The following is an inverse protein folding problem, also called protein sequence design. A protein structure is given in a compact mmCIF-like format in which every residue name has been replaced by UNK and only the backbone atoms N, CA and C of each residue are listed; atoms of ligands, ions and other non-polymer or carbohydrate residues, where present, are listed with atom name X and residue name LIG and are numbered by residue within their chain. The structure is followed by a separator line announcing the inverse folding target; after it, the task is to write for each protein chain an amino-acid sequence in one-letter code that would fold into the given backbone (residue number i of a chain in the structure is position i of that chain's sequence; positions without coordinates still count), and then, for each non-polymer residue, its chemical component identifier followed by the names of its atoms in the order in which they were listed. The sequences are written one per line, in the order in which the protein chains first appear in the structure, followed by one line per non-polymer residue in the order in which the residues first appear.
data_IF_205298220382
#
_entry.id   IF_205298220382
#
_cell.length_a   1.000
_cell.length_b   1.000
_cell.length_c   1.000
_cell.angle_alpha   90.00
_cell.angle_beta   90.00
_cell.angle_gamma   90.00
#
_symmetry.space_group_name_H-M   'P 1'
#
loop_
_entity.id
_entity.type
_entity.pdbx_description
1 polymer ?
#
# COMPACT_ATOMS: atom_id res chain seq x y z
N UNK A 1 -19.90 2.09 -0.92
CA UNK A 1 -19.47 3.37 -0.97
C UNK A 1 -19.27 4.34 -2.51
N UNK A 2 -20.13 4.94 -3.35
CA UNK A 2 -19.97 4.93 -4.37
C UNK A 2 -19.11 5.95 -5.20
N UNK A 3 -19.08 5.96 -6.46
CA UNK A 3 -18.31 6.61 -7.33
C UNK A 3 -18.25 7.99 -6.88
N UNK A 4 -19.70 8.51 -7.07
CA UNK A 4 -20.12 9.67 -7.32
C UNK A 4 -19.87 10.18 -5.62
N UNK A 5 -19.95 9.80 -4.59
CA UNK A 5 -19.20 10.32 -3.04
C UNK A 5 -17.80 10.39 -3.19
N UNK A 6 -17.03 9.05 -3.72
CA UNK A 6 -15.39 9.33 -3.57
C UNK A 6 -15.28 10.41 -4.62
N UNK A 7 -15.82 10.69 -5.75
CA UNK A 7 -15.61 12.15 -7.04
C UNK A 7 -15.61 13.46 -5.66
N UNK A 8 -16.40 13.47 -4.35
CA UNK A 8 -17.19 14.62 -3.84
C UNK A 8 -16.22 14.91 -2.74
N UNK A 9 -15.47 14.18 -2.49
CA UNK A 9 -14.32 13.58 -1.69
C UNK A 9 -13.26 14.46 -2.18
N UNK A 10 -12.42 13.76 -3.22
CA UNK A 10 -11.36 14.33 -4.25
C UNK A 10 -11.75 15.27 -4.94
N UNK A 11 -13.13 15.62 -5.45
CA UNK A 11 -12.99 17.81 -5.98
C UNK A 11 -13.19 18.70 -5.22
N UNK A 12 -13.52 18.55 -3.48
CA UNK A 12 -13.44 18.88 -2.49
C UNK A 12 -11.89 19.27 -1.98
N UNK A 13 -11.32 19.23 -2.17
CA UNK A 13 -9.55 18.74 -1.55
C UNK A 13 -9.71 17.76 -0.80
N UNK A 14 -10.21 16.83 -0.27
CA UNK A 14 -10.42 15.61 0.08
C UNK A 14 -10.79 16.01 1.12
N UNK A 15 -11.85 17.23 1.54
CA UNK A 15 -12.66 17.34 2.57
C UNK A 15 -13.58 16.61 2.84
N UNK A 16 -14.06 16.09 3.80
CA UNK A 16 -15.75 15.50 4.01
C UNK A 16 -16.57 16.31 4.33
N UNK A 17 -17.76 16.05 4.05
CA UNK A 17 -18.94 16.39 4.04
C UNK A 17 -19.33 16.18 5.86
N UNK A 18 -19.38 17.30 6.47
CA UNK A 18 -19.49 17.77 7.78
C UNK A 18 -20.45 16.63 9.03
N UNK A 19 -21.12 15.58 7.98
CA UNK A 19 -22.07 14.25 8.84
C UNK A 19 -21.29 13.07 8.87
N UNK A 20 -20.00 12.94 8.13
CA UNK A 20 -19.14 12.00 8.05
C UNK A 20 -18.02 12.11 9.03
N UNK A 21 -17.32 11.12 9.37
CA UNK A 21 -16.32 11.09 10.04
C UNK A 21 -15.25 10.36 9.54
N UNK A 22 -13.92 10.78 9.40
CA UNK A 22 -12.72 10.80 8.63
C UNK A 22 -12.52 9.06 9.71
N UNK A 23 -12.83 8.70 10.51
CA UNK A 23 -12.49 7.29 11.05
C UNK A 23 -13.85 6.04 10.22
N UNK A 24 -15.17 6.60 10.68
CA UNK A 24 -15.90 5.96 9.53
C UNK A 24 -15.70 6.02 8.61
N UNK A 25 -15.27 6.72 7.38
CA UNK A 25 -15.15 6.88 5.67
C UNK A 25 -13.94 5.61 5.43
N UNK A 26 -12.84 6.23 6.35
CA UNK A 26 -11.27 5.28 6.31
C UNK A 26 -11.92 3.50 6.35
N UNK A 27 -12.92 3.10 7.35
CA UNK A 27 -13.43 1.50 7.52
C UNK A 27 -14.42 1.39 6.07
N UNK A 28 -14.96 2.08 5.25
CA UNK A 28 -15.45 1.43 4.11
C UNK A 28 -14.58 2.04 3.18
N UNK A 29 -13.56 2.85 2.90
CA UNK A 29 -12.47 3.28 1.70
C UNK A 29 -11.28 1.65 2.09
N UNK A 30 -11.28 1.25 3.24
CA UNK A 30 -10.58 0.27 3.04
C UNK A 30 -11.25 -1.15 2.79
N UNK A 31 -11.86 -1.42 3.53
CA UNK A 31 -13.07 -2.74 2.56
C UNK A 31 -13.23 -2.53 0.96
N UNK A 32 -12.85 -1.53 0.61
CA UNK A 32 -13.10 -1.18 -0.79
C UNK A 32 -11.50 -1.44 -1.95
N UNK A 33 -10.26 -1.01 -1.06
CA UNK A 33 -9.35 -1.18 -1.34
C UNK A 33 -8.47 -1.70 -2.30
N UNK A 34 -9.24 -2.73 -2.62
CA UNK A 34 -8.95 -4.08 -3.81
C UNK A 34 -10.19 -4.37 -5.01
N UNK A 35 -11.46 -2.69 -4.97
CA UNK A 35 -12.12 -3.08 -5.79
C UNK A 35 -11.85 -3.25 -7.25
N UNK A 36 -12.70 -4.10 -8.00
CA UNK A 36 -11.95 -4.50 -9.13
C UNK A 36 -12.12 -3.69 -10.07
N UNK A 37 -13.03 -2.67 -9.95
CA UNK A 37 -13.60 -1.47 -10.78
C UNK A 37 -12.60 -0.21 -10.75
N UNK A 38 -11.82 -0.22 -11.79
CA UNK A 38 -10.49 0.82 -11.35
C UNK A 38 -10.49 1.92 -11.62
N UNK A 39 -11.72 2.74 -11.61
CA UNK A 39 -11.76 4.26 -11.45
C UNK A 39 -12.19 4.35 -9.80
N UNK A 40 -13.02 3.53 -9.19
CA UNK A 40 -13.00 3.58 -8.16
C UNK A 40 -12.38 3.53 -7.06
N UNK A 41 -11.16 2.27 -7.46
CA UNK A 41 -10.33 1.73 -6.52
C UNK A 41 -8.82 2.66 -6.41
N UNK A 42 -8.38 3.65 -7.25
CA UNK A 42 -7.70 4.52 -7.80
C UNK A 42 -8.36 5.58 -6.80
N UNK A 43 -9.64 6.27 -7.05
CA UNK A 43 -10.36 6.93 -6.57
C UNK A 43 -9.87 6.42 -4.91
N UNK A 44 -10.44 5.29 -4.13
CA UNK A 44 -10.25 4.84 -3.11
C UNK A 44 -8.73 4.90 -2.43
N UNK A 45 -7.72 4.67 -3.32
CA UNK A 45 -6.52 4.63 -2.92
C UNK A 45 -5.93 6.32 -3.07
N UNK A 46 -6.18 7.09 -3.66
CA UNK A 46 -5.92 8.48 -3.61
C UNK A 46 -6.95 8.99 -2.32
N UNK A 47 -7.99 9.03 -2.13
CA UNK A 47 -8.34 9.91 -0.73
C UNK A 47 -7.63 8.65 0.70
N UNK A 48 -7.07 7.92 0.35
CA UNK A 48 -6.61 7.33 1.82
C UNK A 48 -5.30 8.07 1.53
N UNK A 49 -3.97 8.01 1.01
CA UNK A 49 -3.31 8.10 0.60
C UNK A 49 -3.21 10.10 0.45
N UNK A 50 -3.55 10.57 0.46
CA UNK A 50 -3.58 12.00 0.70
C UNK A 50 -4.37 12.07 2.28
N UNK A 51 -5.13 11.66 2.75
CA UNK A 51 -5.67 11.92 4.44
C UNK A 51 -4.71 11.55 4.90
N UNK A 52 -3.41 10.62 4.84
CA UNK A 52 -1.85 10.13 5.21
C UNK A 52 -1.21 11.26 5.23
N UNK A 53 -0.96 11.73 4.06
CA UNK A 53 -0.03 12.99 3.85
C UNK A 53 -0.35 14.03 4.34
N UNK A 54 -1.75 14.85 4.36
CA UNK A 54 -2.06 15.52 4.84
C UNK A 54 -2.10 15.60 6.51
N UNK A 55 -1.96 14.96 7.39
CA UNK A 55 -1.97 14.43 8.58
C UNK A 55 -3.33 15.07 9.31
N UNK A 56 -4.22 14.01 8.39
CA UNK A 56 -5.51 14.13 9.05
C UNK A 56 -5.77 13.11 9.69
N UNK A 57 -5.25 11.76 10.04
CA UNK A 57 -5.12 10.89 10.91
C UNK A 57 -4.39 11.37 12.55
N UNK A 58 -5.65 10.57 13.51
CA UNK A 58 -4.97 11.03 14.65
C UNK A 58 -3.47 9.56 14.59
N UNK A 59 -3.01 9.85 16.05
CA UNK A 59 -1.50 8.85 15.81
C UNK A 59 -2.38 7.21 15.88
N UNK A 60 -3.53 7.16 16.53
CA UNK A 60 -4.00 5.88 16.86
C UNK A 60 -5.17 5.21 15.68
N UNK A 61 -5.25 6.34 15.25
CA UNK A 61 -6.01 5.79 13.51
C UNK A 61 -5.17 5.38 12.62
N UNK A 62 -3.67 5.84 12.35
CA UNK A 62 -2.38 5.67 11.34
C UNK A 62 -2.29 4.14 12.03
N UNK A 63 -1.87 4.12 13.49
CA UNK A 63 -1.72 2.65 13.70
C UNK A 63 -2.44 1.54 13.57
N UNK A 64 -4.02 1.88 13.87
CA UNK A 64 -4.71 0.93 13.22
C UNK A 64 -5.30 0.58 11.57
N UNK A 65 -4.55 1.63 11.05
CA UNK A 65 -4.77 1.48 9.53
C UNK A 65 -3.20 0.67 9.57
N UNK A 66 -2.45 0.51 9.48
CA UNK A 66 -1.24 0.31 9.38
C UNK A 66 -1.70 -1.18 9.47
N UNK A 67 -1.80 -1.35 10.84
CA UNK A 67 -2.47 -2.74 11.21
C UNK A 67 -3.32 -3.65 10.15
N UNK A 68 -4.17 -2.85 10.04
CA UNK A 68 -5.02 -3.28 8.87
C UNK A 68 -4.70 -3.29 7.15
N UNK A 69 -4.05 -2.66 6.85
CA UNK A 69 -2.92 -2.80 5.77
C UNK A 69 -2.41 -4.57 5.47
N UNK A 70 -1.61 -4.65 6.81
CA UNK A 70 -0.24 -5.83 7.14
C UNK A 70 -1.03 -7.08 7.03
N UNK A 71 -2.30 -6.92 7.78
CA UNK A 71 -3.10 -8.23 7.41
C UNK A 71 -4.07 -8.13 6.09
N UNK A 72 -3.69 -7.19 4.63
CA UNK A 72 -4.38 -7.22 3.86
C UNK A 72 -3.34 -7.63 3.18
N UNK A 73 -2.21 -7.74 3.20
CA UNK A 73 -1.11 -8.62 2.47
C UNK A 73 -0.93 -9.98 2.59
N UNK A 74 -1.65 -10.86 3.31
CA UNK A 74 -1.99 -12.25 3.02
C UNK A 74 -3.24 -12.94 2.50
N UNK A 75 -4.29 -11.78 1.96
CA UNK A 75 -5.63 -11.65 1.51
C UNK A 75 -5.14 -12.37 -0.22
N UNK A 76 -5.22 -14.04 -0.36
CA UNK A 76 -5.07 -14.38 -1.49
C UNK A 76 -3.54 -14.49 -1.63
N UNK A 77 -2.71 -13.94 -0.48
CA UNK A 77 -1.14 -14.22 -1.11
C UNK A 77 -0.88 -15.67 -1.88
N UNK A 78 0.03 -15.44 -3.21
CA UNK A 78 0.21 -16.55 -3.91
C UNK A 78 -0.92 -16.91 -5.20
N UNK A 79 -1.89 -16.77 -4.98
CA UNK A 79 -2.56 -16.81 -5.71
C UNK A 79 -2.30 -15.83 -7.25
N UNK A 80 -2.80 -16.35 -8.27
CA UNK A 80 -2.65 -15.29 -9.25
C UNK A 80 -3.74 -15.84 -10.38
N UNK A 81 -3.75 -14.77 -10.71
CA UNK A 81 -5.28 -15.01 -12.33
C UNK A 81 -6.40 -13.79 -10.91
N UNK A 82 -6.70 -14.05 -9.82
CA UNK A 82 -7.88 -13.61 -9.39
C UNK A 82 -7.56 -12.10 -8.93
N UNK A 83 -9.15 -11.54 -8.42
CA UNK A 83 -8.61 -10.15 -8.15
C UNK A 83 -8.32 -9.71 -6.38
N UNK A 84 -8.27 -10.36 -5.94
CA UNK A 84 -7.32 -10.52 -4.46
C UNK A 84 -6.19 -9.83 -4.23
N UNK A 85 -5.33 -9.69 -5.78
CA UNK A 85 -4.27 -9.38 -6.19
C UNK A 85 -4.24 -7.36 -5.86
N UNK A 86 -5.54 -6.63 -5.87
CA UNK A 86 -5.56 -5.37 -5.96
C UNK A 86 -5.65 -5.02 -4.39
N UNK A 87 -6.36 -6.00 -3.65
CA UNK A 87 -6.07 -5.87 -2.27
C UNK A 87 -4.93 -5.96 -1.38
N UNK A 88 -4.09 -6.62 -1.58
CA UNK A 88 -2.91 -6.74 -1.10
C UNK A 88 -1.85 -5.83 -1.95
N UNK A 89 -1.74 -5.35 -3.12
CA UNK A 89 -1.28 -4.61 -3.95
C UNK A 89 -1.46 -3.38 -3.41
N UNK A 90 -2.62 -2.67 -3.58
CA UNK A 90 -2.96 -1.36 -3.16
C UNK A 90 -3.00 -1.26 -1.35
N UNK A 91 -2.57 -2.38 -0.42
CA UNK A 91 -2.18 -2.31 0.59
C UNK A 91 -0.72 -1.97 1.17
N UNK A 92 -0.04 -2.61 0.17
CA UNK A 92 1.62 -2.53 0.64
C UNK A 92 1.86 -1.09 -0.69
N UNK A 93 1.37 -0.85 -1.00
CA UNK A 93 1.30 0.50 -1.31
C UNK A 93 1.37 1.89 -0.37
N UNK A 94 0.18 1.79 -0.05
CA UNK A 94 -0.18 2.52 1.35
C UNK A 94 0.50 2.52 2.61
N UNK A 95 0.97 1.27 2.60
CA UNK A 95 2.17 1.25 3.75
C UNK A 95 3.08 1.98 3.45
N UNK A 96 3.79 1.99 1.91
CA UNK A 96 4.81 2.57 1.99
C UNK A 96 4.67 4.17 2.16
N UNK A 97 3.16 4.85 2.01
CA UNK A 97 2.46 6.58 2.45
C UNK A 97 2.67 6.52 3.99
N UNK A 98 2.51 5.76 4.39
CA UNK A 98 2.46 5.45 6.46
C UNK A 98 4.19 6.11 6.39
N UNK A 99 5.19 4.95 5.56
CA UNK A 99 6.81 4.97 6.42
C UNK A 99 7.01 6.54 5.64
N UNK A 100 6.53 6.64 4.70
CA UNK A 100 6.83 8.27 3.77
C UNK A 100 6.56 9.39 4.83
N UNK A 101 5.33 9.29 5.43
CA UNK A 101 4.75 10.33 6.49
C UNK A 101 6.11 10.19 7.54
N UNK A 102 6.08 9.16 8.11
CA UNK A 102 6.89 8.87 8.98
C UNK A 102 8.61 9.51 9.14
N UNK A 103 8.72 9.15 7.44
CA UNK A 103 10.42 9.80 7.57
C UNK A 103 10.61 11.35 7.37
N UNK A 104 9.03 12.35 7.45
CA UNK A 104 8.64 13.53 7.49
C UNK A 104 8.22 13.72 8.98
N UNK A 105 7.38 13.04 9.45
CA UNK A 105 6.88 13.84 10.75
C UNK A 105 7.12 12.29 11.35
N UNK A 106 8.21 12.43 12.50
CA UNK A 106 8.25 10.94 13.17
C UNK A 106 7.34 10.31 14.31
N UNK A 107 6.39 9.19 13.81
CA UNK A 107 5.92 8.96 14.49
C UNK A 107 5.44 7.33 14.72
N UNK A 108 6.38 6.30 13.92
CA UNK A 108 6.91 4.91 14.22
C UNK A 108 7.72 5.01 15.21
N UNK A 109 7.91 3.88 16.07
CA UNK A 109 8.92 3.26 16.50
C UNK A 109 10.02 2.24 15.67
N UNK A 110 11.21 2.09 16.01
CA UNK A 110 11.79 1.14 15.68
C UNK A 110 11.54 -0.18 15.36
N UNK A 111 10.41 -0.92 16.23
CA UNK A 111 9.88 -2.07 16.04
C UNK A 111 9.11 -1.83 15.21
N UNK A 112 8.08 -1.22 15.01
CA UNK A 112 7.03 -1.04 13.98
C UNK A 112 7.61 -0.65 12.64
N UNK A 113 8.66 -0.07 11.87
CA UNK A 113 9.31 0.16 11.14
C UNK A 113 10.05 -0.95 10.95
N UNK A 114 10.36 -1.94 11.23
CA UNK A 114 11.23 -2.98 11.35
C UNK A 114 10.12 -4.57 11.02
N UNK A 115 8.92 -4.25 11.74
CA UNK A 115 7.36 -4.98 11.76
C UNK A 115 7.08 -5.05 10.16
N UNK A 116 7.06 -3.55 9.84
CA UNK A 116 6.45 -3.78 8.32
C UNK A 116 7.58 -4.21 7.33
N UNK A 117 8.47 -3.97 7.11
CA UNK A 117 9.59 -3.98 6.79
C UNK A 117 9.33 -5.53 6.48
N UNK A 118 9.51 -6.45 7.49
CA UNK A 118 9.39 -8.55 7.50
C UNK A 118 8.47 -8.68 7.09
N UNK A 119 6.83 -7.78 6.97
CA UNK A 119 6.08 -7.88 6.54
C UNK A 119 5.62 -8.00 4.70
N UNK A 120 6.11 -6.95 4.53
CA UNK A 120 6.47 -6.21 3.36
C UNK A 120 7.40 -7.47 2.48
N UNK A 121 8.66 -8.08 3.15
CA UNK A 121 9.46 -8.69 2.48
C UNK A 121 8.97 -9.73 2.46
N UNK A 122 8.03 -10.68 2.98
CA UNK A 122 7.14 -11.92 3.49
C UNK A 122 6.36 -12.04 2.10
N UNK A 123 5.56 -10.97 2.22
CA UNK A 123 4.74 -10.74 0.78
C UNK A 123 5.58 -10.51 -0.33
N UNK A 124 6.66 -9.74 -0.68
CA UNK A 124 7.32 -9.91 -1.81
C UNK A 124 7.84 -11.11 -2.00
N UNK A 125 8.23 -12.20 -1.43
CA UNK A 125 9.14 -13.47 -1.73
C UNK A 125 7.71 -14.28 -1.88
N UNK A 126 6.71 -14.22 -1.38
CA UNK A 126 5.37 -15.17 -1.40
C UNK A 126 4.33 -14.83 -2.80
N UNK A 127 4.59 -13.46 -3.25
CA UNK A 127 3.82 -13.02 -4.33
C UNK A 127 4.13 -14.10 -5.31
N UNK A 128 3.33 -14.24 -6.52
CA UNK A 128 2.96 -15.07 -7.33
C UNK A 128 2.35 -14.28 -8.45
N UNK A 129 1.54 -13.07 -8.42
CA UNK A 129 0.92 -12.45 -9.58
C UNK A 129 1.65 -11.58 -9.60
N UNK A 130 2.58 -11.33 -11.60
CA UNK A 130 2.98 -10.62 -12.06
C UNK A 130 2.34 -9.55 -12.61
N UNK A 131 1.14 -10.23 -13.21
CA UNK A 131 0.41 -9.43 -13.90
C UNK A 131 0.70 -7.27 -12.99
N UNK A 132 0.77 -6.92 -14.48
CA UNK A 132 1.25 -5.15 -14.79
C UNK A 132 -0.50 -4.91 -14.76
N UNK A 133 -1.17 -5.66 -15.39
CA UNK A 133 -2.38 -4.49 -16.24
C UNK A 133 -3.43 -5.94 -15.99
N UNK A 134 -4.24 -5.53 -15.86
CA UNK A 134 -5.55 -6.63 -15.70
C UNK A 134 -6.94 -5.99 -16.87
N UNK A 135 -6.99 -6.38 -18.09
CA UNK A 135 -8.10 -5.86 -19.21
C UNK A 135 -9.45 -5.54 -17.85
N UNK A 136 -10.08 -4.63 -18.63
CA UNK A 136 -11.27 -4.21 -17.87
C UNK A 136 -10.96 -4.13 -16.53
N UNK A 137 -9.79 -3.76 -16.06
CA UNK A 137 -9.74 -4.03 -14.03
C UNK A 137 -8.80 -3.31 -13.97
N UNK A 138 -7.77 -2.51 -14.46
CA UNK A 138 -6.81 -1.61 -14.75
C UNK A 138 -5.67 -2.04 -13.99
N UNK A 139 -4.60 -1.50 -13.44
CA UNK A 139 -3.37 -1.42 -13.05
C UNK A 139 -2.97 -2.38 -11.79
N UNK A 140 -2.36 -3.85 -11.52
CA UNK A 140 -2.66 -4.40 -10.33
C UNK A 140 -1.31 -3.85 -9.49
N UNK A 141 0.02 -4.28 -10.70
CA UNK A 141 1.61 -3.95 -10.49
C UNK A 141 2.00 -3.92 -8.74
N UNK A 142 1.33 -4.94 -8.42
CA UNK A 142 2.03 -5.86 -7.10
C UNK A 142 3.28 -5.80 -6.60
N UNK A 143 4.46 -5.78 -7.62
CA UNK A 143 5.83 -6.09 -7.75
C UNK A 143 6.07 -4.65 -7.43
N UNK A 144 5.62 -3.62 -8.12
CA UNK A 144 6.44 -2.25 -8.72
C UNK A 144 5.43 -1.47 -7.23
N UNK A 145 4.63 -1.61 -6.65
CA UNK A 145 3.85 -1.12 -5.71
C UNK A 145 4.90 -1.46 -3.96
N UNK A 146 5.29 -2.52 -4.08
CA UNK A 146 5.89 -3.39 -3.00
C UNK A 146 7.50 -2.54 -2.99
N UNK A 147 7.86 -2.36 -4.33
CA UNK A 147 9.23 -1.43 -4.37
C UNK A 147 9.54 -0.19 -3.87
N UNK A 148 7.90 0.60 -4.25
CA UNK A 148 7.57 1.73 -3.61
C UNK A 148 7.82 1.70 -1.82
N UNK A 149 7.00 0.80 -1.92
CA UNK A 149 6.89 0.67 -0.25
C UNK A 149 8.39 0.26 0.65
N UNK A 150 9.07 -0.62 -0.33
CA UNK A 150 10.62 -0.65 0.19
C UNK A 150 11.39 0.61 -0.36
N UNK A 151 11.23 1.31 -0.74
CA UNK A 151 11.59 2.57 -1.55
C UNK A 151 12.05 3.45 0.21
N UNK A 152 10.33 4.08 0.40
CA UNK A 152 9.92 4.83 1.93
C UNK A 152 11.32 4.12 3.25
N UNK A 153 10.90 2.87 2.75
CA UNK A 153 11.78 2.14 4.22
C UNK A 153 13.08 2.09 4.42
N UNK A 154 14.07 2.01 3.27
CA UNK A 154 14.89 2.22 3.09
C UNK A 154 15.60 3.59 3.26
N UNK A 155 14.39 4.47 3.14
CA UNK A 155 14.86 6.05 3.50
C UNK A 155 14.48 6.05 5.08
N UNK A 156 13.97 5.45 5.78
CA UNK A 156 13.91 5.26 7.46
C UNK A 156 15.27 5.56 8.56
N UNK A 157 14.94 6.14 9.00
CA UNK A 157 15.86 6.45 10.27
C UNK A 157 15.87 5.52 10.83
N UNK A 158 14.57 4.39 10.95
CA UNK A 158 14.65 3.51 12.16
C UNK A 158 14.90 2.14 11.47
N UNK A 159 15.63 2.35 10.55
CA UNK A 159 15.65 1.13 9.55
C UNK A 159 17.06 0.60 9.94
N UNK A 160 17.37 -0.88 10.56
CA UNK A 160 19.15 -0.91 11.08
C UNK A 160 19.44 -1.34 9.23
N UNK A 161 20.97 -1.21 9.86
CA UNK A 161 21.79 -1.72 8.81
C UNK A 161 21.68 -3.27 8.04
N UNK A 162 21.43 -3.70 9.19
CA UNK A 162 21.17 -5.43 8.86
C UNK A 162 19.90 -5.40 7.78
N UNK A 163 18.56 -5.21 8.42
CA UNK A 163 17.74 -4.54 7.47
C UNK A 163 18.07 -4.00 5.88
N UNK A 164 18.72 -3.11 6.13
CA UNK A 164 18.89 -2.42 4.78
C UNK A 164 19.45 -3.45 4.04
N UNK A 165 20.28 -4.55 4.00
CA UNK A 165 21.19 -5.06 3.68
C UNK A 165 20.39 -6.17 3.16
N UNK A 166 19.31 -6.88 4.33
CA UNK A 166 18.20 -7.71 3.18
C UNK A 166 17.55 -7.45 2.53
N UNK A 167 16.81 -6.15 2.53
CA UNK A 167 15.69 -5.17 1.55
C UNK A 167 15.94 -5.50 0.08
N UNK A 168 18.08 -4.86 0.39
CA UNK A 168 18.76 -4.58 -1.30
C UNK A 168 18.61 -5.96 -1.73
N UNK A 169 19.05 -7.09 -1.04
CA UNK A 169 19.35 -8.35 -1.19
C UNK A 169 18.28 -8.95 -2.47
N UNK A 170 16.81 -8.61 -1.46
CA UNK A 170 15.71 -8.75 -2.11
C UNK A 170 15.30 -8.71 -3.43
N UNK A 171 15.53 -6.85 -3.21
CA UNK A 171 15.34 -6.66 -4.48
C UNK A 171 15.82 -6.47 -5.60
N UNK A 172 17.42 -6.82 -5.50
CA UNK A 172 17.98 -7.01 -6.20
C UNK A 172 17.94 -8.92 -7.26
N UNK A 173 17.51 -9.44 -6.20
CA UNK A 173 17.08 -10.51 -6.57
C UNK A 173 15.72 -10.83 -7.77
N UNK A 174 14.95 -9.69 -7.39
CA UNK A 174 13.42 -9.55 -8.15
C UNK A 174 14.17 -9.12 -9.78
N UNK A 175 15.06 -7.76 -9.77
CA UNK A 175 15.15 -6.98 -10.95
C UNK A 175 15.92 -8.26 -11.72
N UNK A 176 16.87 -9.17 -11.26
CA UNK A 176 17.15 -9.66 -11.96
C UNK A 176 16.32 -11.25 -12.83
N UNK A 177 15.67 -11.39 -11.94
CA UNK A 177 14.34 -12.87 -12.40
C UNK A 177 13.42 -11.60 -13.65
N UNK A 178 13.06 -10.24 -13.41
CA UNK A 178 12.53 -9.80 -14.36
C UNK A 178 13.58 -9.39 -15.15
N UNK A 179 14.84 -9.07 -15.86
CA UNK A 179 15.66 -9.52 -16.79
C UNK A 179 15.64 -10.94 -17.48
N UNK A 180 15.58 -11.76 -17.09
CA UNK A 180 15.35 -13.64 -17.61
C UNK A 180 14.29 -13.60 -18.11
N UNK A 181 13.14 -13.35 -17.79
CA UNK A 181 11.39 -13.18 -18.84
C UNK A 181 11.65 -12.41 -19.83
N UNK A 182 12.85 -11.09 -19.93
CA UNK A 182 13.15 -10.66 -21.72
C UNK A 182 13.85 -10.66 -22.36
N UNK A 183 14.45 -12.37 -22.60
CA UNK A 183 15.20 -12.42 -23.96
C UNK A 183 14.47 -13.24 -24.68
N UNK A 184 14.48 -13.08 -26.00
CA UNK A 184 13.80 -12.77 -27.22
C UNK A 184 12.90 -14.54 -27.45
#
# INVERSE_FOLDING_TARGET
MDTAFLLSIADNDYQLPAQYSIEEVTGELLANIGIPDPEQRELVYDILSQWILDQRYSPDMLHSLIEHLLRNLYVGLGEQGTDSVFIRSFSVLLLGETVNLDNEVPYLTSEEVHAIADFALDYLRREQDKREFVEGKGWAQALEHGQFCFSDLLASRQLSTAKIAIIRHELDAILTDKAGDGAP
#
